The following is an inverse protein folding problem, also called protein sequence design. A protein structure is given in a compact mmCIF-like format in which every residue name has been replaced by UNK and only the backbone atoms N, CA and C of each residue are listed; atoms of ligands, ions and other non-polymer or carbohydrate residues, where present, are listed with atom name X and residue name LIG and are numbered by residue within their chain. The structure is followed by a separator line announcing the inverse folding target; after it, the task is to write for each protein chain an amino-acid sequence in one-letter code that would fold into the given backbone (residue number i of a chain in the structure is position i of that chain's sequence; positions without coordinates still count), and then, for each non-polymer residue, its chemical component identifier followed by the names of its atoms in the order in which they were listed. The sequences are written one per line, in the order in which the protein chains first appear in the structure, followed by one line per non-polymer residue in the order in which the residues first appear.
data_IF_683913001882
#
_entry.id   IF_683913001882
#
_cell.length_a   1.000
_cell.length_b   1.000
_cell.length_c   1.000
_cell.angle_alpha   90.00
_cell.angle_beta   90.00
_cell.angle_gamma   90.00
#
_symmetry.space_group_name_H-M   'P 1'
#
loop_
_entity.id
_entity.type
_entity.pdbx_description
1 polymer ?
#
# COMPACT_ATOMS: atom_id res chain seq x y z
N UNK A 1 -36.25 13.71 40.12
CA UNK A 1 -35.33 14.63 39.43
C UNK A 1 -33.26 14.54 39.76
N UNK A 2 -32.90 14.02 38.40
CA UNK A 2 -31.67 13.88 38.85
C UNK A 2 -30.77 15.33 39.23
N UNK A 3 -30.33 15.47 40.12
CA UNK A 3 -29.22 16.56 40.38
C UNK A 3 -28.53 16.85 39.09
N UNK A 4 -28.55 17.92 38.87
CA UNK A 4 -27.76 19.16 37.56
C UNK A 4 -26.71 19.43 37.81
N UNK A 5 -25.91 19.29 39.27
CA UNK A 5 -24.53 19.46 39.49
C UNK A 5 -24.24 17.88 38.92
N UNK A 6 -24.92 16.98 39.46
CA UNK A 6 -24.12 15.37 38.78
C UNK A 6 -24.30 15.43 37.55
N UNK A 7 -25.16 16.03 36.57
CA UNK A 7 -25.49 15.83 35.25
C UNK A 7 -24.13 16.82 34.73
N UNK A 8 -24.04 17.87 35.12
CA UNK A 8 -22.93 19.01 34.37
C UNK A 8 -21.44 18.12 34.35
N UNK A 9 -20.92 17.42 35.98
CA UNK A 9 -19.83 16.88 36.05
C UNK A 9 -19.52 15.84 34.98
N UNK A 10 -20.91 14.77 34.77
CA UNK A 10 -20.46 13.57 33.83
C UNK A 10 -20.22 13.98 32.55
N UNK A 11 -20.43 15.41 31.93
CA UNK A 11 -20.67 15.81 30.50
C UNK A 11 -18.96 16.32 30.53
N UNK A 12 -18.58 16.97 31.58
CA UNK A 12 -17.11 17.16 31.60
C UNK A 12 -16.38 16.18 31.74
N UNK A 13 -16.23 15.37 32.21
CA UNK A 13 -15.33 14.01 31.92
C UNK A 13 -15.64 13.32 31.01
N UNK A 14 -16.97 13.24 30.07
CA UNK A 14 -16.86 12.69 28.95
C UNK A 14 -16.39 13.68 27.97
N UNK A 15 -16.62 14.93 27.79
CA UNK A 15 -15.58 16.04 27.19
C UNK A 15 -14.19 15.82 26.87
N UNK A 16 -13.50 16.01 28.31
CA UNK A 16 -11.97 15.84 28.42
C UNK A 16 -11.42 14.15 27.79
N UNK A 17 -12.34 13.35 27.91
CA UNK A 17 -11.83 11.73 27.63
C UNK A 17 -12.44 11.89 26.20
N UNK A 18 -13.29 12.41 25.77
CA UNK A 18 -13.01 12.67 24.29
C UNK A 18 -12.41 13.68 23.49
N UNK A 19 -12.26 14.51 24.06
CA UNK A 19 -10.62 15.18 23.43
C UNK A 19 -9.44 14.41 23.33
N UNK A 20 -9.42 14.07 24.73
CA UNK A 20 -8.23 12.84 24.61
C UNK A 20 -8.22 11.94 23.32
N UNK A 21 -9.45 11.60 23.27
CA UNK A 21 -9.15 10.16 21.75
C UNK A 21 -9.42 10.84 20.62
N UNK A 22 -9.92 12.11 20.53
CA UNK A 22 -9.44 12.95 19.13
C UNK A 22 -7.81 13.43 19.29
N UNK A 23 -7.16 13.36 20.32
CA UNK A 23 -5.70 13.54 20.02
C UNK A 23 -4.98 12.71 19.98
N UNK A 24 -5.64 10.93 20.37
CA UNK A 24 -4.94 9.84 19.71
C UNK A 24 -5.43 9.48 18.19
N UNK A 25 -6.35 9.44 18.25
CA UNK A 25 -6.85 9.37 16.52
C UNK A 25 -5.79 10.09 16.10
N UNK A 26 -5.79 11.47 16.07
CA UNK A 26 -5.14 12.49 14.82
C UNK A 26 -3.99 12.20 14.73
N UNK A 27 -3.17 11.54 16.52
CA UNK A 27 -1.48 11.45 15.96
C UNK A 27 -1.63 10.05 15.45
N UNK A 28 -2.08 8.76 15.32
CA UNK A 28 -2.62 7.94 14.91
C UNK A 28 -2.20 7.80 13.15
N UNK A 29 -3.58 8.53 13.04
CA UNK A 29 -3.90 9.05 11.54
C UNK A 29 -2.21 9.71 10.89
N UNK A 30 -1.85 10.36 11.30
CA UNK A 30 -0.95 11.47 11.29
C UNK A 30 0.86 10.07 11.26
N UNK A 31 0.69 9.43 11.54
CA UNK A 31 1.36 8.40 11.51
C UNK A 31 1.71 7.05 10.59
N UNK A 32 0.25 6.97 10.59
CA UNK A 32 -0.44 6.18 8.96
C UNK A 32 -0.18 6.87 7.90
N UNK A 33 -0.60 7.96 7.88
CA UNK A 33 -0.68 8.72 6.44
C UNK A 33 0.72 9.13 6.39
N UNK A 34 1.88 9.24 7.29
CA UNK A 34 3.80 9.17 6.73
C UNK A 34 3.80 7.97 6.63
N UNK A 35 3.32 6.85 7.00
CA UNK A 35 4.03 5.59 6.70
C UNK A 35 3.50 5.11 4.72
N UNK A 36 2.24 5.66 4.70
CA UNK A 36 1.96 5.53 3.41
C UNK A 36 2.40 5.96 2.29
N UNK A 37 2.67 6.84 2.69
CA UNK A 37 3.18 8.26 1.84
C UNK A 37 5.00 7.61 1.84
N UNK A 38 5.57 7.17 1.81
CA UNK A 38 6.99 6.79 2.52
C UNK A 38 6.70 5.75 1.41
N UNK A 39 6.02 4.19 1.96
CA UNK A 39 5.48 3.08 0.70
C UNK A 39 5.62 3.29 -0.29
N UNK A 40 4.12 4.60 -0.49
CA UNK A 40 4.15 4.73 -2.08
C UNK A 40 5.36 5.44 -2.76
N UNK A 41 5.84 6.14 -2.14
CA UNK A 41 7.40 6.81 -2.82
C UNK A 41 8.65 5.80 -3.04
N UNK A 42 8.92 4.90 -2.12
CA UNK A 42 9.44 3.32 -2.25
C UNK A 42 8.86 2.49 -3.47
N UNK A 43 7.61 2.32 -3.60
CA UNK A 43 7.04 1.29 -4.66
C UNK A 43 7.26 2.07 -6.12
N UNK A 44 6.69 3.16 -6.10
CA UNK A 44 6.93 4.11 -6.90
C UNK A 44 8.02 4.46 -7.87
N UNK A 45 9.13 4.55 -7.19
CA UNK A 45 10.36 4.33 -7.29
C UNK A 45 11.07 3.13 -7.61
N UNK A 46 11.11 1.88 -6.94
CA UNK A 46 10.91 0.55 -7.37
C UNK A 46 10.32 0.38 -8.79
N UNK A 47 9.39 0.25 -8.99
CA UNK A 47 8.11 0.41 -10.34
C UNK A 47 9.01 1.00 -11.60
N UNK A 48 9.30 2.40 -11.65
CA UNK A 48 10.13 3.35 -12.28
C UNK A 48 11.29 2.64 -12.74
N UNK A 49 12.35 1.97 -11.76
CA UNK A 49 13.18 1.44 -11.88
C UNK A 49 13.43 -0.36 -12.57
N UNK A 50 12.51 -0.18 -12.53
CA UNK A 50 11.99 -2.10 -13.00
C UNK A 50 11.51 -1.42 -14.70
N UNK A 51 10.55 -0.51 -14.64
CA UNK A 51 9.60 -0.63 -15.91
C UNK A 51 10.79 0.35 -17.12
N UNK A 52 11.13 1.16 -16.64
CA UNK A 52 12.19 2.13 -17.34
C UNK A 52 13.43 1.36 -17.59
N UNK A 53 14.00 0.57 -16.92
CA UNK A 53 15.09 -0.50 -16.65
C UNK A 53 15.50 -0.39 -18.49
N UNK A 54 16.27 -0.04 -19.08
CA UNK A 54 16.72 -0.23 -20.81
C UNK A 54 17.24 -1.58 -20.98
N UNK A 55 17.69 -2.68 -20.06
CA UNK A 55 17.94 -3.83 -20.01
C UNK A 55 16.52 -4.48 -19.92
N UNK A 56 16.64 -5.99 -20.28
CA UNK A 56 15.13 -7.04 -20.30
C UNK A 56 15.36 -7.27 -18.89
N UNK A 57 14.38 -6.70 -17.81
CA UNK A 57 13.73 -7.09 -16.68
C UNK A 57 12.47 -8.19 -16.42
N UNK A 58 12.59 -9.39 -16.10
CA UNK A 58 11.82 -10.09 -15.64
C UNK A 58 11.73 -10.86 -13.92
N UNK A 59 10.69 -10.54 -13.49
CA UNK A 59 10.23 -11.29 -12.32
C UNK A 59 9.83 -12.19 -12.23
N UNK A 60 10.35 -13.27 -11.13
CA UNK A 60 9.82 -14.42 -11.20
C UNK A 60 9.86 -14.82 -9.27
N UNK A 61 8.94 -15.56 -9.22
CA UNK A 61 8.64 -15.82 -7.63
C UNK A 61 9.35 -16.99 -7.71
N UNK A 62 9.20 -17.48 -6.32
CA UNK A 62 10.16 -18.58 -5.88
C UNK A 62 9.86 -19.90 -6.31
N UNK A 63 8.84 -20.01 -7.33
CA UNK A 63 8.81 -21.18 -8.01
C UNK A 63 9.19 -20.95 -9.77
N UNK A 64 9.33 -20.14 -10.10
CA UNK A 64 10.28 -19.68 -11.23
C UNK A 64 9.00 -19.08 -11.80
N UNK A 65 7.85 -19.19 -11.62
CA UNK A 65 7.31 -18.64 -12.41
C UNK A 65 6.94 -16.92 -12.77
N UNK A 66 6.84 -16.88 -13.87
CA UNK A 66 7.32 -15.36 -14.44
C UNK A 66 5.63 -14.37 -13.84
N UNK A 67 5.59 -12.98 -13.10
CA UNK A 67 5.16 -12.61 -12.58
C UNK A 67 4.85 -10.85 -13.03
N UNK A 68 6.41 -10.11 -13.29
CA UNK A 68 6.01 -9.15 -14.48
C UNK A 68 7.66 -9.31 -15.71
N UNK A 69 7.09 -8.21 -16.26
CA UNK A 69 7.94 -7.95 -17.09
C UNK A 69 7.89 -6.91 -17.39
N UNK A 70 9.16 -5.85 -17.69
CA UNK A 70 8.98 -4.75 -18.05
C UNK A 70 9.30 -4.07 -19.91
N UNK A 71 8.38 -3.00 -19.83
CA UNK A 71 8.11 -2.70 -21.01
C UNK A 71 9.29 -2.10 -21.64
N UNK A 72 10.42 -2.87 -21.71
CA UNK A 72 11.97 -2.81 -23.25
C UNK A 72 11.12 -3.16 -24.72
N UNK A 73 10.93 -1.95 -25.22
CA UNK A 73 10.84 -2.38 -27.34
C UNK A 73 11.96 -2.93 -27.56
N UNK A 74 12.60 -4.07 -26.93
CA UNK A 74 13.69 -5.16 -27.73
C UNK A 74 12.92 -6.27 -27.48
N UNK A 75 12.09 -6.82 -26.93
CA UNK A 75 11.81 -8.03 -26.78
C UNK A 75 11.11 -8.59 -27.97
N UNK A 76 11.18 -9.29 -29.13
CA UNK A 76 10.71 -10.21 -29.92
C UNK A 76 10.52 -11.49 -29.30
N UNK A 77 11.46 -11.58 -28.23
CA UNK A 77 10.95 -13.20 -27.83
C UNK A 77 10.46 -13.23 -27.02
N UNK A 78 9.85 -12.63 -25.94
CA UNK A 78 8.76 -12.91 -24.75
C UNK A 78 7.30 -12.95 -25.05
N UNK A 79 6.91 -11.89 -26.61
CA UNK A 79 5.55 -12.71 -26.53
C UNK A 79 5.76 -13.87 -26.63
N UNK A 80 6.54 -15.09 -27.93
CA UNK A 80 6.82 -16.23 -27.77
C UNK A 80 6.59 -17.19 -26.38
N UNK A 81 7.46 -16.78 -25.16
CA UNK A 81 7.25 -17.39 -23.87
C UNK A 81 6.28 -17.26 -23.10
N UNK A 82 5.56 -16.29 -23.74
CA UNK A 82 4.09 -16.05 -22.67
C UNK A 82 2.95 -16.46 -23.46
N UNK A 83 2.89 -16.45 -24.96
CA UNK A 83 2.21 -17.85 -25.41
C UNK A 83 2.46 -19.37 -25.76
N UNK A 84 3.39 -19.52 -25.41
CA UNK A 84 4.35 -21.05 -24.33
C UNK A 84 3.35 -21.58 -23.50
N UNK A 85 3.67 -20.41 -22.56
CA UNK A 85 2.33 -20.98 -21.57
C UNK A 85 0.89 -21.15 -21.08
N UNK A 86 0.52 -20.77 -22.39
CA UNK A 86 -0.81 -20.65 -22.46
C UNK A 86 -1.33 -21.80 -23.35
N UNK A 87 -0.54 -23.08 -23.43
CA UNK A 87 -1.04 -23.74 -23.88
C UNK A 87 -0.76 -25.02 -23.25
N UNK A 88 -1.61 -25.49 -22.90
CA UNK A 88 -1.58 -27.01 -21.79
C UNK A 88 -1.33 -28.09 -22.87
N UNK A 89 0.05 -28.93 -22.71
CA UNK A 89 -0.49 -30.12 -23.72
C UNK A 89 -1.48 -30.62 -23.77
N UNK A 90 -1.00 -30.30 -25.60
CA UNK A 90 -1.70 -31.52 -25.92
C UNK A 90 -0.81 -32.16 -27.60
#
# INVERSE_FOLDING_TARGET
MTDPSRAYQELIKENALLEQRIKELKHSESERKRAEEELKEKESLNYALFEYNPEQAIAVDLEGKIIAVNLTKGCQVIDCLILCHSHPSI
#
